data_IF_852810324799
#
_entry.id   IF_852810324799
#
_cell.length_a   1.000
_cell.length_b   1.000
_cell.length_c   1.000
_cell.angle_alpha   90.00
_cell.angle_beta   90.00
_cell.angle_gamma   90.00
#
_symmetry.space_group_name_H-M   'P 1'
#
loop_
_entity.id
_entity.type
_entity.pdbx_description
1 polymer ?
#
# COMPACT_ATOMS: atom_id res chain seq x y z
N UNK A 1 -9.15 -9.92 -4.17
CA UNK A 1 -10.85 -9.89 -3.99
C UNK A 1 -11.39 -8.43 -4.06
N UNK A 2 -10.17 -7.53 -4.25
CA UNK A 2 -10.99 -6.39 -4.64
C UNK A 2 -11.51 -5.20 -3.54
N UNK A 3 -11.04 -5.88 -2.73
CA UNK A 3 -10.95 -5.33 -1.48
C UNK A 3 -9.32 -4.40 -0.83
N UNK A 4 -9.43 -3.63 -0.09
CA UNK A 4 -7.91 -3.04 0.55
C UNK A 4 -8.01 -3.98 1.78
N UNK A 5 -6.82 -3.94 2.48
CA UNK A 5 -6.82 -4.03 4.01
C UNK A 5 -5.53 -2.95 4.45
N UNK A 6 -5.92 -2.43 5.83
CA UNK A 6 -4.57 -2.03 6.46
C UNK A 6 -3.99 -2.20 6.98
N UNK A 7 -2.13 -2.60 7.16
CA UNK A 7 -1.37 -3.20 7.31
C UNK A 7 -1.09 -2.33 8.91
N UNK A 8 -1.26 -2.31 10.19
CA UNK A 8 -0.87 -1.44 11.20
C UNK A 8 0.53 -2.20 12.09
N UNK A 9 1.54 -1.73 11.95
CA UNK A 9 2.89 -2.08 12.68
C UNK A 9 2.60 -1.85 14.62
N UNK A 10 2.75 -2.69 15.30
CA UNK A 10 2.73 -2.17 16.73
C UNK A 10 3.75 -2.94 17.11
N UNK A 11 4.56 -2.18 18.40
CA UNK A 11 5.70 -2.56 19.41
C UNK A 11 5.22 -2.41 20.99
N UNK A 12 5.23 -3.87 21.05
CA UNK A 12 5.08 -3.76 22.64
C UNK A 12 6.61 -3.97 23.13
N UNK A 13 6.25 -3.21 24.64
CA UNK A 13 7.52 -3.05 25.06
C UNK A 13 8.07 -4.41 25.58
N UNK A 14 9.47 -5.31 25.14
CA UNK A 14 10.02 -6.24 25.50
C UNK A 14 11.00 -5.92 27.06
N UNK A 15 10.59 -4.82 27.96
CA UNK A 15 10.99 -5.22 28.96
C UNK A 15 10.43 -5.78 29.99
N UNK A 16 11.23 -6.89 30.96
CA UNK A 16 11.13 -8.19 31.41
C UNK A 16 10.27 -8.46 32.38
N UNK A 17 9.37 -9.90 31.77
CA UNK A 17 8.22 -10.60 32.17
C UNK A 17 7.00 -10.56 31.81
N UNK A 18 6.74 -9.90 30.47
CA UNK A 18 4.86 -9.63 30.34
C UNK A 18 5.60 -10.04 28.83
N UNK A 19 4.34 -11.72 28.42
CA UNK A 19 4.53 -11.62 26.68
C UNK A 19 3.59 -10.35 26.11
N UNK A 20 3.89 -10.05 24.72
CA UNK A 20 3.71 -9.34 24.18
C UNK A 20 2.35 -9.26 23.98
N UNK A 21 1.43 -8.11 23.85
CA UNK A 21 -0.27 -8.14 24.47
C UNK A 21 -0.65 -8.20 22.93
N UNK A 22 0.13 -7.56 21.94
CA UNK A 22 0.16 -7.14 20.74
C UNK A 22 1.01 -7.89 20.21
N UNK A 23 0.67 -7.95 18.66
CA UNK A 23 1.11 -8.95 17.32
C UNK A 23 2.00 -7.46 17.12
N UNK A 24 3.25 -7.73 16.10
CA UNK A 24 3.79 -7.14 15.58
C UNK A 24 3.19 -6.00 14.44
N UNK A 25 2.45 -6.97 13.55
CA UNK A 25 1.84 -6.50 12.70
C UNK A 25 0.55 -6.81 12.61
N UNK A 26 -0.48 -6.43 12.44
CA UNK A 26 -2.29 -6.79 12.04
C UNK A 26 -2.87 -5.96 11.05
N UNK A 27 -3.17 -7.07 10.16
CA UNK A 27 -3.73 -6.73 8.93
C UNK A 27 -5.15 -6.47 9.52
N UNK A 28 -6.02 -5.61 8.94
CA UNK A 28 -7.84 -5.21 9.49
C UNK A 28 -8.07 -5.59 7.69
N UNK A 29 -9.40 -5.91 7.77
CA UNK A 29 -10.33 -6.02 7.01
C UNK A 29 -11.54 -5.69 7.24
N UNK A 30 -12.41 -5.21 6.07
CA UNK A 30 -13.68 -5.11 5.99
C UNK A 30 -14.60 -6.35 6.27
N UNK A 31 -15.09 -6.30 6.99
CA UNK A 31 -16.12 -8.12 7.32
C UNK A 31 -16.64 -7.63 6.03
N UNK A 32 -17.26 -7.11 5.09
CA UNK A 32 -18.01 -7.16 4.25
C UNK A 32 -17.46 -6.55 2.63
N UNK A 33 -15.92 -6.71 2.66
CA UNK A 33 -15.30 -6.56 2.01
C UNK A 33 -15.80 -4.98 0.73
N UNK A 34 -15.67 -3.75 1.60
CA UNK A 34 -16.63 -2.82 0.93
C UNK A 34 -15.18 -1.48 1.12
N UNK A 35 -14.39 -1.48 1.05
CA UNK A 35 -12.95 -1.19 1.05
C UNK A 35 -12.73 -0.83 -0.89
N UNK A 36 -12.86 0.04 -1.08
CA UNK A 36 -12.41 0.18 -2.95
C UNK A 36 -10.78 -0.23 -3.10
N UNK A 37 -10.24 -0.99 -4.17
CA UNK A 37 -9.26 -1.34 -4.34
C UNK A 37 -7.93 -0.36 -4.38
N UNK A 38 -7.14 -0.58 -3.47
CA UNK A 38 -5.43 0.02 -3.41
C UNK A 38 -4.60 -0.75 -4.17
N UNK A 39 -3.73 0.11 -4.71
CA UNK A 39 -2.22 -0.59 -4.95
C UNK A 39 -1.92 -1.66 -4.22
N UNK A 40 -1.48 -2.61 -5.09
CA UNK A 40 -1.28 -3.44 -4.73
C UNK A 40 0.72 -3.70 -3.75
N UNK A 41 1.30 -2.31 -3.93
CA UNK A 41 2.63 -2.03 -3.91
C UNK A 41 3.36 -0.56 -2.89
N UNK A 42 3.72 -1.09 -1.82
CA UNK A 42 4.32 -0.13 -1.01
C UNK A 42 6.02 -0.40 -0.96
N UNK A 43 6.70 -0.01 -1.87
CA UNK A 43 8.27 -0.39 -1.96
C UNK A 43 8.96 0.69 -1.21
N UNK A 44 8.66 1.57 -0.42
CA UNK A 44 9.89 2.69 0.28
C UNK A 44 9.35 3.54 1.15
N UNK A 45 9.49 4.10 2.20
CA UNK A 45 8.92 5.02 3.20
C UNK A 45 8.50 6.28 1.87
N UNK A 46 9.21 6.97 1.38
CA UNK A 46 9.14 7.88 0.53
C UNK A 46 8.31 7.93 -0.93
N UNK A 47 7.46 6.76 -0.60
CA UNK A 47 6.04 6.79 -1.48
C UNK A 47 5.62 7.55 -2.02
N UNK A 48 5.23 7.62 -3.63
CA UNK A 48 4.64 8.10 -3.94
C UNK A 48 4.16 7.67 -5.51
N UNK A 49 3.16 7.70 -6.68
CA UNK A 49 2.52 6.32 -6.79
C UNK A 49 3.64 6.05 -8.28
N UNK A 50 4.38 7.09 -8.87
CA UNK A 50 5.05 6.67 -10.37
C UNK A 50 5.89 6.15 -9.94
N UNK A 51 6.98 6.06 -8.72
CA UNK A 51 8.46 5.98 -8.25
C UNK A 51 8.63 4.37 -8.48
N UNK A 52 7.64 3.60 -8.86
CA UNK A 52 7.06 1.95 -8.67
C UNK A 52 6.10 1.47 -9.78
N UNK A 53 6.56 0.54 -10.25
CA UNK A 53 5.31 -0.40 -11.43
C UNK A 53 5.14 -1.19 -10.05
N UNK A 54 3.75 -1.84 -10.69
CA UNK A 54 2.84 -2.95 -9.39
C UNK A 54 3.80 -4.31 -9.72
N UNK A 55 4.96 -4.48 -10.51
CA UNK A 55 5.29 -5.80 -10.80
C UNK A 55 6.46 -5.53 -10.48
N UNK A 56 7.15 -4.58 -9.20
CA UNK A 56 8.44 -3.95 -8.66
C UNK A 56 9.45 -3.32 -9.68
N UNK A 57 9.03 -3.13 -10.54
CA UNK A 57 9.73 -2.62 -11.52
C UNK A 57 10.19 -1.00 -11.39
N UNK A 58 11.28 -0.76 -11.37
CA UNK A 58 11.59 0.67 -11.20
C UNK A 58 11.59 1.69 -12.79
N UNK A 59 10.69 2.25 -12.66
CA UNK A 59 10.65 3.16 -14.29
C UNK A 59 12.00 4.03 -14.69
N UNK A 60 12.86 3.77 -15.43
CA UNK A 60 13.93 4.18 -15.73
C UNK A 60 13.61 6.12 -15.94
N UNK A 61 12.83 6.46 -16.39
CA UNK A 61 11.98 7.47 -16.74
C UNK A 61 10.59 7.52 -16.08
N UNK A 62 10.60 8.01 -15.00
CA UNK A 62 9.59 8.22 -13.98
C UNK A 62 8.96 9.46 -14.38
N UNK A 63 7.44 9.49 -14.94
CA UNK A 63 6.68 10.60 -14.79
C UNK A 63 6.66 11.56 -13.46
N UNK A 64 6.51 12.85 -13.68
CA UNK A 64 6.56 13.99 -12.50
C UNK A 64 5.66 13.56 -11.86
N UNK A 65 5.33 13.03 -10.95
CA UNK A 65 4.24 12.80 -9.59
C UNK A 65 3.30 13.89 -9.39
N UNK A 66 4.31 15.13 -9.37
CA UNK A 66 3.85 16.48 -8.83
C UNK A 66 2.60 17.31 -9.96
N UNK A 67 2.97 16.54 -11.23
CA UNK A 67 1.98 17.57 -12.35
C UNK A 67 0.78 16.35 -12.84
N UNK A 68 0.82 15.04 -12.32
CA UNK A 68 -0.25 14.34 -12.10
C UNK A 68 -1.23 13.61 -10.63
N UNK A 69 -0.93 12.90 -10.40
CA UNK A 69 -1.44 12.55 -9.14
C UNK A 69 -1.69 13.21 -8.04
N UNK A 70 -0.40 14.35 -7.52
CA UNK A 70 0.12 15.34 -6.79
C UNK A 70 -0.11 14.46 -5.20
N UNK A 71 0.22 13.61 -5.31
CA UNK A 71 0.01 12.80 -3.72
C UNK A 71 1.10 12.38 -3.28
N UNK A 72 1.30 12.37 -1.63
CA UNK A 72 2.58 11.79 -1.28
C UNK A 72 2.34 10.93 -0.61
N UNK A 73 2.60 9.79 0.24
CA UNK A 73 2.35 8.68 0.44
C UNK A 73 0.66 8.28 1.34
N UNK A 74 0.27 8.18 0.01
CA UNK A 74 -1.16 7.99 0.21
C UNK A 74 -1.16 6.66 -0.75
N UNK A 75 -2.24 5.86 -1.12
CA UNK A 75 -2.09 5.07 -1.60
C UNK A 75 -3.12 5.61 -2.58
N UNK A 76 -3.04 5.33 -4.22
CA UNK A 76 -3.97 5.56 -4.99
C UNK A 76 -5.29 4.87 -5.26
N UNK A 77 -5.85 5.78 -5.95
CA UNK A 77 -7.39 4.99 -6.48
C UNK A 77 -7.38 4.35 -7.76
N UNK A 78 -7.58 2.88 -7.63
CA UNK A 78 -7.81 2.54 -8.98
C UNK A 78 -8.90 2.49 -9.93
N UNK A 79 -8.92 3.71 -10.24
CA UNK A 79 -10.19 4.27 -11.42
C UNK A 79 -9.46 3.85 -12.75
N UNK A 80 -10.51 3.12 -13.39
CA UNK A 80 -10.18 2.87 -14.76
C UNK A 80 -8.65 2.17 -15.13
N UNK A 81 -7.61 1.82 -13.92
CA UNK A 81 -6.70 0.56 -14.14
C UNK A 81 -5.52 1.58 -14.63
N UNK A 82 -5.26 2.49 -14.82
CA UNK A 82 -4.34 3.48 -15.83
C UNK A 82 -3.26 3.64 -14.79
N UNK A 83 -3.36 3.71 -12.96
CA UNK A 83 -2.46 3.44 -12.50
C UNK A 83 -1.60 2.55 -12.13
N UNK A 84 -2.27 1.27 -12.53
CA UNK A 84 -1.90 -0.10 -12.25
C UNK A 84 -0.92 -0.67 -13.73
N UNK A 85 0.02 -0.42 -13.59
CA UNK A 85 0.80 -1.36 -14.26
C UNK A 85 1.79 -2.52 -13.80
N UNK A 86 2.17 -3.62 -14.49
CA UNK A 86 0.94 -4.04 -15.48
C UNK A 86 -0.85 -4.39 -14.84
N UNK A 87 -1.37 -4.26 -15.57
CA UNK A 87 -3.16 -4.23 -14.95
C UNK A 87 -3.21 -5.49 -14.19
N UNK A 88 -3.75 -5.82 -12.98
CA UNK A 88 -4.25 -6.49 -12.13
C UNK A 88 -4.66 -8.11 -13.33
N UNK A 89 -3.99 -9.29 -12.83
CA UNK A 89 -4.82 -10.22 -13.75
C UNK A 89 -6.50 -10.17 -12.86
N UNK A 90 -7.34 -10.73 -13.33
CA UNK A 90 -8.55 -10.50 -13.14
C UNK A 90 -9.35 -11.69 -12.90
#
# INVERSE_FOLDING_TARGET
>A
DGSAEILVTSSDSIYEGQPPANFTIKAVRDVEDRWIQARRIWNQHTYHVTNVREDGTIPQYEQPNWETLNTFRTNAQIENGGVCKPEPPG
#
